data_IF_686562086385
#
_entry.id   IF_686562086385
#
_cell.length_a   1.000
_cell.length_b   1.000
_cell.length_c   1.000
_cell.angle_alpha   90.00
_cell.angle_beta   90.00
_cell.angle_gamma   90.00
#
_symmetry.space_group_name_H-M   'P 1'
#
loop_
_entity.id
_entity.type
_entity.pdbx_description
1 polymer ?
#
# COMPACT_ATOMS: atom_id res chain seq x y z
N UNK A 1 27.54 -49.90 -30.82
CA UNK A 1 27.19 -48.58 -30.96
C UNK A 1 26.59 -48.68 -29.55
N UNK A 2 27.38 -47.72 -28.27
CA UNK A 2 27.24 -47.83 -26.92
C UNK A 2 27.89 -47.04 -26.38
N UNK A 3 28.09 -45.10 -26.51
CA UNK A 3 28.77 -44.61 -25.82
C UNK A 3 28.11 -43.21 -26.17
N UNK A 4 26.97 -42.65 -26.08
CA UNK A 4 26.80 -41.82 -26.15
C UNK A 4 25.13 -41.21 -24.99
N UNK A 5 25.16 -41.97 -24.96
CA UNK A 5 23.84 -41.95 -23.49
C UNK A 5 24.55 -41.76 -21.99
N UNK A 6 25.84 -42.00 -21.90
CA UNK A 6 26.41 -41.71 -20.72
C UNK A 6 26.83 -40.00 -19.98
N UNK A 7 27.18 -39.52 -21.27
CA UNK A 7 27.40 -38.47 -21.16
C UNK A 7 25.92 -37.04 -20.90
N UNK A 8 24.94 -37.63 -21.62
CA UNK A 8 23.98 -36.72 -21.10
C UNK A 8 23.05 -36.82 -20.14
N UNK A 9 22.57 -37.93 -19.75
CA UNK A 9 23.09 -38.14 -17.98
C UNK A 9 22.70 -36.94 -17.08
N UNK A 10 24.54 -37.02 -16.93
CA UNK A 10 24.71 -35.31 -15.73
C UNK A 10 24.12 -34.37 -16.47
N UNK A 11 23.93 -33.98 -17.77
CA UNK A 11 23.53 -32.87 -18.31
C UNK A 11 22.15 -32.48 -17.89
N UNK A 12 21.22 -33.96 -18.28
CA UNK A 12 20.11 -33.58 -18.04
C UNK A 12 19.43 -33.62 -16.49
N UNK A 13 20.34 -33.97 -15.63
CA UNK A 13 20.60 -34.04 -14.31
C UNK A 13 20.74 -32.74 -13.60
N UNK A 14 21.53 -31.58 -14.37
CA UNK A 14 21.67 -30.41 -14.14
C UNK A 14 20.69 -29.19 -14.60
N UNK A 15 19.93 -29.71 -15.71
CA UNK A 15 18.91 -28.87 -16.17
C UNK A 15 17.78 -29.28 -15.32
N UNK A 16 17.53 -30.30 -14.68
CA UNK A 16 15.96 -30.72 -13.65
C UNK A 16 16.54 -30.02 -12.72
N UNK A 17 17.89 -30.12 -12.16
CA UNK A 17 18.21 -29.36 -10.50
C UNK A 17 18.14 -28.05 -11.01
N UNK A 18 18.80 -27.47 -12.04
CA UNK A 18 18.34 -25.83 -12.13
C UNK A 18 16.64 -25.56 -12.03
N UNK A 19 16.11 -26.39 -13.18
CA UNK A 19 14.50 -25.94 -13.22
C UNK A 19 13.90 -26.08 -11.56
N UNK A 20 14.14 -27.27 -10.71
CA UNK A 20 13.83 -27.55 -9.26
C UNK A 20 14.49 -26.68 -8.56
N UNK A 21 15.41 -25.65 -8.69
CA UNK A 21 15.88 -24.26 -8.00
C UNK A 21 15.19 -23.26 -8.33
N UNK A 22 14.75 -23.36 -9.81
CA UNK A 22 14.02 -22.10 -9.95
C UNK A 22 12.93 -21.82 -9.70
N UNK A 23 12.31 -22.56 -8.59
CA UNK A 23 11.18 -22.31 -8.13
C UNK A 23 11.26 -21.41 -6.91
N UNK A 24 11.33 -20.14 -7.43
CA UNK A 24 11.29 -19.42 -6.29
C UNK A 24 9.88 -19.17 -6.10
N UNK A 25 9.69 -18.83 -4.38
CA UNK A 25 8.93 -18.73 -3.22
C UNK A 25 7.76 -17.85 -4.43
N UNK A 26 6.61 -18.00 -4.28
CA UNK A 26 5.14 -17.83 -4.73
C UNK A 26 5.08 -16.38 -4.27
N UNK A 27 5.20 -15.54 -5.29
CA UNK A 27 5.53 -13.75 -5.14
C UNK A 27 4.36 -12.84 -4.30
N UNK A 28 3.02 -14.12 -4.40
CA UNK A 28 1.79 -13.46 -3.44
C UNK A 28 0.83 -14.26 -3.23
N UNK A 29 0.36 -14.72 -2.41
CA UNK A 29 -0.59 -15.53 -1.84
C UNK A 29 -1.95 -14.66 -1.98
N UNK A 30 -3.06 -15.40 -2.64
CA UNK A 30 -4.71 -14.77 -2.24
C UNK A 30 -4.90 -14.57 -0.91
N UNK A 31 -6.00 -13.52 -0.45
CA UNK A 31 -6.30 -13.02 0.68
C UNK A 31 -7.17 -13.71 0.83
N UNK A 32 -7.54 -15.10 2.16
CA UNK A 32 -8.29 -15.52 2.77
C UNK A 32 -8.59 -14.85 4.13
N UNK A 33 -10.09 -15.02 4.10
CA UNK A 33 -10.89 -14.11 5.59
C UNK A 33 -10.56 -15.38 6.68
N UNK A 34 -9.72 -14.87 7.87
CA UNK A 34 -9.36 -16.02 8.63
C UNK A 34 -10.94 -16.32 8.90
N UNK A 35 -11.19 -17.97 9.38
CA UNK A 35 -12.66 -18.01 9.95
C UNK A 35 -12.44 -17.47 11.98
N UNK A 36 -13.49 -16.94 11.95
CA UNK A 36 -13.63 -16.93 13.55
C UNK A 36 -14.96 -17.69 13.87
N UNK A 37 -14.58 -17.94 15.26
CA UNK A 37 -15.58 -18.32 15.42
C UNK A 37 -17.17 -17.74 15.93
N UNK A 38 -18.00 -18.32 14.91
CA UNK A 38 -19.28 -17.49 15.21
C UNK A 38 -19.48 -17.13 16.57
N UNK A 39 -19.88 -15.83 16.81
CA UNK A 39 -20.49 -15.15 17.98
C UNK A 39 -21.75 -15.34 17.76
N UNK A 40 -22.64 -16.20 17.56
CA UNK A 40 -23.63 -16.50 17.92
C UNK A 40 -24.45 -16.44 19.34
N UNK A 41 -25.12 -15.60 20.05
CA UNK A 41 -25.40 -15.67 20.91
C UNK A 41 -24.42 -15.50 22.55
N UNK A 42 -23.57 -14.34 22.25
CA UNK A 42 -22.77 -14.43 23.16
C UNK A 42 -23.21 -12.92 23.76
N UNK A 43 -24.18 -12.55 23.62
CA UNK A 43 -24.85 -11.44 24.19
C UNK A 43 -26.67 -12.00 24.57
N UNK A 44 -27.31 -11.01 25.22
CA UNK A 44 -28.72 -11.67 25.51
C UNK A 44 -29.71 -11.21 24.49
N UNK A 45 -29.59 -11.95 22.91
CA UNK A 45 -30.48 -12.17 22.13
C UNK A 45 -32.10 -12.28 22.07
N UNK A 46 -32.19 -13.35 23.02
CA UNK A 46 -32.76 -14.38 23.02
C UNK A 46 -34.38 -13.89 23.28
N UNK A 47 -34.65 -12.57 23.01
CA UNK A 47 -36.06 -12.23 22.60
C UNK A 47 -36.59 -10.51 21.71
N UNK A 48 -35.02 -10.76 21.09
CA UNK A 48 -35.85 -9.67 20.29
C UNK A 48 -35.93 -10.20 19.02
N UNK A 49 -36.83 -9.27 18.30
CA UNK A 49 -37.66 -9.59 17.29
C UNK A 49 -36.85 -9.79 16.01
N UNK A 50 -37.30 -10.33 15.33
CA UNK A 50 -36.23 -10.96 14.28
C UNK A 50 -37.07 -10.06 13.02
N UNK A 51 -36.91 -8.52 13.49
CA UNK A 51 -37.23 -8.14 12.06
C UNK A 51 -35.65 -7.96 11.15
N UNK A 52 -35.85 -7.70 9.78
CA UNK A 52 -34.66 -7.32 9.01
C UNK A 52 -33.76 -6.62 9.08
N UNK A 53 -34.66 -5.41 9.76
CA UNK A 53 -33.98 -4.09 9.99
C UNK A 53 -32.51 -4.46 11.27
N UNK A 54 -31.23 -4.17 10.30
CA UNK A 54 -30.57 -3.88 11.47
C UNK A 54 -29.78 -2.90 12.20
N UNK A 55 -29.24 -2.56 13.65
CA UNK A 55 -29.20 -1.15 14.11
C UNK A 55 -27.83 -0.52 13.07
N UNK A 56 -27.23 -1.38 12.49
CA UNK A 56 -26.47 -0.79 11.70
C UNK A 56 -26.98 -0.08 10.60
N UNK A 57 -28.25 -0.30 9.94
CA UNK A 57 -28.74 0.23 8.87
C UNK A 57 -29.36 1.99 9.37
N UNK A 58 -29.87 1.68 10.65
CA UNK A 58 -30.56 2.89 10.88
C UNK A 58 -29.61 3.91 11.24
N UNK A 59 -30.03 5.49 11.00
CA UNK A 59 -29.18 6.61 10.54
C UNK A 59 -29.57 7.16 12.45
N UNK A 60 -28.24 7.86 12.92
CA UNK A 60 -28.22 8.16 14.08
C UNK A 60 -29.18 9.36 14.42
N UNK A 61 -29.40 10.07 13.39
CA UNK A 61 -30.70 11.39 12.87
C UNK A 61 -32.14 10.92 13.36
N UNK A 62 -32.25 9.60 12.72
CA UNK A 62 -33.12 8.45 13.22
C UNK A 62 -33.63 8.31 14.62
N UNK A 63 -32.30 7.75 15.41
CA UNK A 63 -32.28 7.19 16.56
C UNK A 63 -33.01 8.00 17.76
N UNK A 64 -31.97 9.29 17.41
CA UNK A 64 -32.60 10.56 18.45
C UNK A 64 -33.46 11.53 18.20
N UNK A 65 -34.20 11.45 18.81
CA UNK A 65 -35.22 12.31 18.99
C UNK A 65 -35.67 13.60 19.49
N UNK A 66 -34.37 13.88 20.44
CA UNK A 66 -34.55 15.42 20.96
C UNK A 66 -33.70 16.52 19.71
N UNK A 67 -34.16 17.70 19.56
CA UNK A 67 -33.86 18.40 18.51
C UNK A 67 -32.20 19.19 18.80
N UNK A 68 -32.26 19.76 20.16
CA UNK A 68 -31.12 20.11 20.50
C UNK A 68 -29.59 19.04 20.47
N UNK A 69 -29.90 17.95 20.63
CA UNK A 69 -29.40 16.83 20.96
C UNK A 69 -28.73 16.71 19.48
N UNK A 70 -29.61 16.58 18.64
CA UNK A 70 -29.02 16.33 16.83
C UNK A 70 -28.32 17.62 16.66
N UNK A 71 -28.98 18.87 17.35
CA UNK A 71 -27.67 19.92 17.01
C UNK A 71 -26.69 19.96 17.23
N UNK A 72 -26.40 19.46 18.39
CA UNK A 72 -24.66 19.31 19.14
C UNK A 72 -24.18 18.13 18.39
N UNK A 73 -24.98 17.21 18.42
CA UNK A 73 -24.13 15.96 17.37
C UNK A 73 -23.77 16.82 15.68
N UNK A 74 -24.06 17.21 15.25
CA UNK A 74 -24.00 17.65 14.11
C UNK A 74 -22.84 18.94 14.25
N UNK A 75 -23.21 20.29 14.29
CA UNK A 75 -22.02 20.55 15.21
C UNK A 75 -20.59 20.24 15.68
N UNK A 76 -20.54 19.46 16.16
CA UNK A 76 -19.86 18.24 16.62
C UNK A 76 -19.05 17.20 15.60
N UNK A 77 -19.81 17.11 14.51
CA UNK A 77 -19.45 16.51 13.52
C UNK A 77 -18.67 17.28 12.08
N UNK A 78 -19.26 18.66 12.07
CA UNK A 78 -18.29 19.47 11.40
C UNK A 78 -17.15 20.36 12.15
N UNK A 79 -17.21 20.28 13.65
CA UNK A 79 -16.09 20.87 13.89
C UNK A 79 -15.16 20.21 14.62
N UNK A 80 -15.32 19.13 15.05
CA UNK A 80 -14.16 17.96 15.58
C UNK A 80 -13.22 17.82 14.61
N UNK A 81 -11.76 18.35 16.03
CA UNK A 81 -10.24 18.08 15.27
C UNK A 81 -9.98 16.33 14.82
N UNK A 82 -10.53 15.35 15.57
CA UNK A 82 -10.09 14.24 14.71
C UNK A 82 -11.25 13.72 14.14
N UNK A 83 -11.92 14.07 13.39
CA UNK A 83 -13.03 13.67 12.22
C UNK A 83 -12.09 14.46 11.38
N UNK A 84 -11.45 15.81 11.58
CA UNK A 84 -10.68 16.62 10.28
C UNK A 84 -9.00 15.80 10.34
N UNK A 85 -8.70 15.17 11.06
CA UNK A 85 -7.47 14.41 11.09
C UNK A 85 -7.90 12.96 10.47
N UNK A 86 -9.04 12.22 10.44
CA UNK A 86 -9.21 11.39 9.95
C UNK A 86 -9.80 10.83 8.88
N UNK A 87 -10.23 12.74 8.25
CA UNK A 87 -10.54 12.81 7.16
C UNK A 87 -8.92 12.66 5.62
N UNK A 88 -7.99 13.74 6.86
CA UNK A 88 -6.52 13.98 6.24
C UNK A 88 -6.14 12.49 5.89
N UNK A 89 -6.26 11.64 6.89
CA UNK A 89 -5.43 10.54 7.31
C UNK A 89 -6.06 9.32 5.90
N UNK A 90 -7.40 9.65 5.51
CA UNK A 90 -7.85 8.94 4.89
C UNK A 90 -7.38 9.36 3.42
N UNK A 91 -7.24 10.82 3.02
CA UNK A 91 -6.76 10.88 1.66
C UNK A 91 -5.22 10.83 1.30
N UNK A 92 -4.30 10.26 2.50
CA UNK A 92 -3.18 10.59 2.74
C UNK A 92 -3.04 8.98 1.73
N UNK A 93 -4.01 8.22 2.94
CA UNK A 93 -4.03 6.58 2.55
C UNK A 93 -4.30 6.24 0.89
N UNK A 94 -5.04 7.03 0.20
CA UNK A 94 -5.66 7.22 -0.82
C UNK A 94 -4.50 8.04 -1.82
N UNK A 95 -3.86 8.91 -1.55
CA UNK A 95 -2.59 9.20 -2.02
C UNK A 95 -1.77 7.83 -2.47
N UNK A 96 -1.18 7.02 -1.61
CA UNK A 96 -0.10 6.36 -1.28
C UNK A 96 -0.98 4.95 -2.41
N UNK A 97 -2.26 4.95 -2.20
CA UNK A 97 -2.91 3.95 -3.02
C UNK A 97 -2.77 4.29 -4.44
N UNK A 98 -3.02 5.75 -4.45
CA UNK A 98 -2.68 6.23 -6.03
C UNK A 98 -1.40 6.13 -6.61
N UNK A 99 -0.34 5.95 -5.91
CA UNK A 99 1.27 5.99 -5.93
C UNK A 99 1.55 4.45 -6.12
N UNK A 100 1.10 4.04 -5.60
CA UNK A 100 1.33 2.12 -5.71
C UNK A 100 1.26 1.72 -6.98
N UNK A 101 -0.37 2.54 -7.34
CA UNK A 101 -1.16 2.13 -9.10
C UNK A 101 -0.13 2.96 -10.12
N UNK A 102 0.33 3.72 -9.64
CA UNK A 102 1.68 4.11 -10.50
C UNK A 102 2.50 3.83 -11.07
N UNK A 103 2.79 2.49 -10.12
CA UNK A 103 4.14 2.02 -10.40
C UNK A 103 3.70 0.93 -11.94
N UNK A 104 2.52 0.50 -12.46
CA UNK A 104 1.81 0.54 -13.76
C UNK A 104 2.68 1.45 -15.16
N UNK A 105 2.93 2.16 -14.86
CA UNK A 105 3.88 3.20 -15.84
C UNK A 105 4.91 3.61 -15.67
N UNK A 106 5.46 3.82 -16.70
CA UNK A 106 6.54 4.28 -16.83
C UNK A 106 7.22 5.38 -16.41
N UNK A 107 8.16 5.43 -15.32
CA UNK A 107 8.51 6.74 -14.93
C UNK A 107 9.64 7.62 -15.75
N UNK A 108 8.95 8.47 -15.63
CA UNK A 108 10.51 9.81 -16.64
C UNK A 108 11.24 10.69 -15.30
N UNK A 109 12.72 10.47 -15.48
CA UNK A 109 12.84 11.39 -14.39
C UNK A 109 14.29 12.13 -15.30
N UNK A 110 14.77 13.68 -14.95
CA UNK A 110 15.41 14.38 -15.60
C UNK A 110 16.40 14.90 -14.52
N UNK A 111 17.93 14.73 -14.88
CA UNK A 111 18.96 15.46 -13.57
C UNK A 111 20.19 16.23 -14.75
N UNK A 112 20.07 17.26 -14.11
CA UNK A 112 20.98 18.46 -14.61
C UNK A 112 22.18 18.71 -13.46
N UNK A 113 23.55 18.66 -13.20
CA UNK A 113 24.27 18.79 -12.51
C UNK A 113 25.22 19.09 -13.24
N UNK A 114 26.16 20.04 -11.93
CA UNK A 114 27.28 20.75 -12.56
C UNK A 114 28.70 20.10 -11.39
N UNK A 115 29.26 19.35 -11.21
CA UNK A 115 30.74 19.19 -10.93
C UNK A 115 31.97 19.70 -10.88
N UNK A 116 32.43 20.72 -10.50
CA UNK A 116 33.89 20.67 -10.05
C UNK A 116 34.71 20.08 -9.21
N UNK A 117 36.03 19.37 -9.94
CA UNK A 117 36.94 18.19 -9.27
C UNK A 117 38.46 19.01 -9.15
N UNK A 118 38.71 19.65 -8.40
CA UNK A 118 40.05 20.15 -7.90
C UNK A 118 40.65 18.81 -7.96
N UNK A 119 41.79 18.15 -8.79
CA UNK A 119 42.73 17.11 -8.58
C UNK A 119 44.28 17.54 -8.32
N UNK A 120 44.53 17.18 -6.96
CA UNK A 120 45.93 16.81 -6.83
C UNK A 120 47.09 17.27 -8.04
N UNK A 121 47.91 17.87 -7.88
CA UNK A 121 49.03 17.65 -9.20
C UNK A 121 49.98 16.88 -9.45
N UNK A 122 49.82 15.79 -8.05
CA UNK A 122 50.95 14.59 -7.96
C UNK A 122 49.60 13.38 -8.57
N UNK A 123 48.60 13.92 -8.37
CA UNK A 123 47.85 12.60 -9.07
C UNK A 123 47.99 12.16 -10.35
N UNK A 124 47.20 11.06 -11.47
CA UNK A 124 47.81 10.52 -12.56
C UNK A 124 47.18 11.62 -13.56
N UNK A 125 46.03 11.90 -12.50
CA UNK A 125 44.86 12.89 -13.96
C UNK A 125 45.21 14.81 -13.41
N UNK A 126 45.51 15.24 -12.27
CA UNK A 126 46.13 16.42 -11.81
C UNK A 126 46.45 16.87 -12.61
N UNK A 127 48.05 15.95 -13.58
CA UNK A 127 48.72 16.98 -13.82
C UNK A 127 48.34 17.17 -15.58
N UNK A 128 47.90 16.32 -15.84
CA UNK A 128 47.16 16.23 -17.01
C UNK A 128 45.66 17.39 -17.32
N UNK A 129 44.99 17.67 -16.43
CA UNK A 129 44.25 18.94 -16.84
C UNK A 129 44.17 20.02 -15.52
N UNK A 130 45.67 20.12 -15.26
CA UNK A 130 45.95 21.63 -15.09
C UNK A 130 45.46 21.81 -13.31
N UNK A 131 44.77 20.26 -13.21
CA UNK A 131 44.26 20.49 -11.83
C UNK A 131 43.03 20.63 -11.25
N UNK A 132 42.33 21.08 -12.31
CA UNK A 132 40.75 21.07 -12.17
C UNK A 132 40.06 21.05 -13.48
N UNK A 133 38.83 20.37 -13.11
CA UNK A 133 38.02 19.24 -14.22
C UNK A 133 36.76 20.38 -13.69
N UNK A 134 35.91 20.81 -14.80
CA UNK A 134 34.40 21.06 -14.67
C UNK A 134 33.73 20.30 -15.89
N UNK A 135 32.68 19.51 -14.82
CA UNK A 135 31.62 18.17 -15.82
C UNK A 135 30.44 19.18 -15.43
N UNK A 136 29.50 19.18 -16.67
CA UNK A 136 28.05 19.66 -17.18
C UNK A 136 27.70 18.56 -17.43
N UNK A 137 26.56 18.24 -16.74
CA UNK A 137 25.78 16.91 -17.43
C UNK A 137 24.17 17.18 -17.47
N UNK A 138 23.67 17.13 -18.09
CA UNK A 138 22.48 16.63 -18.34
C UNK A 138 21.51 15.40 -18.91
N UNK A 139 20.88 14.88 -17.84
CA UNK A 139 20.34 13.63 -18.16
C UNK A 139 18.96 13.17 -18.18
N UNK A 140 18.65 12.38 -18.93
CA UNK A 140 16.93 11.81 -18.68
C UNK A 140 16.47 10.05 -18.84
N UNK A 141 16.29 9.97 -17.83
CA UNK A 141 15.85 8.67 -17.99
C UNK A 141 14.34 8.10 -17.67
N UNK A 142 14.23 7.39 -18.53
CA UNK A 142 12.70 6.27 -18.56
C UNK A 142 13.13 4.65 -17.72
N UNK A 143 12.58 4.58 -16.69
CA UNK A 143 12.65 3.19 -16.12
C UNK A 143 11.04 2.64 -15.79
N UNK A 144 10.64 1.47 -16.34
CA UNK A 144 9.70 1.00 -16.39
C UNK A 144 9.98 -0.92 -16.09
N UNK A 145 9.15 -1.03 -15.08
CA UNK A 145 9.09 -2.61 -14.46
C UNK A 145 8.05 -3.33 -15.18
N UNK A 146 8.20 -4.80 -15.99
CA UNK A 146 7.26 -5.32 -16.49
C UNK A 146 6.56 -6.18 -15.40
N UNK A 147 5.18 -6.76 -14.84
CA UNK A 147 5.32 -6.97 -13.72
C UNK A 147 5.01 -8.81 -13.52
N UNK A 148 5.92 -8.80 -14.18
CA UNK A 148 5.71 -10.87 -13.97
C UNK A 148 5.68 -11.51 -12.86
N UNK A 149 6.15 -11.20 -12.32
CA UNK A 149 5.82 -11.45 -10.92
C UNK A 149 4.51 -11.34 -9.70
N UNK A 150 4.21 -10.41 -10.11
CA UNK A 150 3.31 -9.76 -9.45
C UNK A 150 3.41 -8.49 -8.24
N UNK A 151 4.72 -8.09 -8.52
CA UNK A 151 5.15 -6.99 -7.08
C UNK A 151 3.70 -5.72 -7.13
N UNK A 152 3.62 -5.27 -8.26
CA UNK A 152 3.10 -4.00 -8.69
C UNK A 152 1.43 -4.47 -8.53
N UNK A 153 1.10 -5.63 -8.54
CA UNK A 153 0.13 -5.69 -8.30
C UNK A 153 -0.54 -6.07 -6.94
N UNK A 154 0.73 -6.64 -6.30
CA UNK A 154 0.23 -6.90 -4.56
C UNK A 154 0.41 -5.15 -4.52
N UNK A 155 1.53 -4.34 -4.35
CA UNK A 155 1.65 -3.61 -3.70
C UNK A 155 0.33 -2.27 -4.09
N UNK A 156 -0.82 -2.76 -5.11
CA UNK A 156 -1.79 -2.07 -5.56
C UNK A 156 -2.49 -2.40 -4.36
N UNK A 157 -2.95 -3.68 -4.66
CA UNK A 157 -3.93 -4.28 -3.47
C UNK A 157 -3.89 -4.24 -1.92
N UNK A 158 -2.49 -3.84 -1.53
CA UNK A 158 -1.73 -3.39 -0.01
C UNK A 158 -2.32 -1.83 -0.26
N UNK A 159 -2.11 -1.03 -0.86
CA UNK A 159 -2.62 0.37 -0.80
C UNK A 159 -3.73 0.50 -1.24
N UNK A 160 -4.69 -0.16 -1.33
CA UNK A 160 -5.99 -0.43 -1.19
C UNK A 160 -6.80 -0.95 -0.53
N UNK A 161 -6.27 -2.07 0.02
CA UNK A 161 -6.45 -2.49 1.56
C UNK A 161 -6.27 -1.40 2.80
N UNK A 162 -4.86 -0.60 2.71
CA UNK A 162 -4.70 0.45 3.76
C UNK A 162 -5.95 1.46 3.46
N UNK A 163 -6.57 1.91 2.36
CA UNK A 163 -7.12 3.22 2.16
C UNK A 163 -8.38 2.74 2.44
N UNK A 164 -9.03 1.06 2.57
CA UNK A 164 -10.17 0.75 3.13
C UNK A 164 -10.39 1.01 4.58
N UNK A 165 -8.91 0.35 5.22
CA UNK A 165 -8.50 0.75 6.70
C UNK A 165 -9.11 1.99 7.20
N UNK A 166 -8.22 2.92 6.41
CA UNK A 166 -9.29 4.01 7.05
C UNK A 166 -9.97 4.64 6.71
N UNK A 167 -10.82 4.23 5.67
CA UNK A 167 -12.02 4.42 5.79
C UNK A 167 -13.21 3.92 7.13
N UNK A 168 -12.59 2.84 7.20
CA UNK A 168 -13.47 1.96 8.47
C UNK A 168 -12.59 2.88 9.97
N UNK A 169 -11.57 3.35 10.14
CA UNK A 169 -11.32 4.07 10.94
C UNK A 169 -12.03 5.50 11.16
N UNK A 170 -12.22 5.99 10.15
CA UNK A 170 -12.84 7.27 9.92
C UNK A 170 -14.73 6.90 10.43
N UNK A 171 -15.21 5.88 10.49
CA UNK A 171 -16.17 5.81 10.55
C UNK A 171 -16.44 5.01 12.03
N UNK A 172 -15.19 4.48 13.07
CA UNK A 172 -15.64 4.20 14.41
C UNK A 172 -14.85 5.12 14.54
N UNK A 173 -14.08 6.25 14.23
CA UNK A 173 -13.88 7.75 15.08
C UNK A 173 -15.69 8.52 14.91
N UNK A 174 -16.33 8.46 13.88
CA UNK A 174 -17.49 9.26 13.98
C UNK A 174 -18.18 8.28 14.71
N UNK A 175 -18.29 7.41 15.07
CA UNK A 175 -19.31 6.91 15.72
C UNK A 175 -19.06 7.04 17.37
N UNK A 176 -17.74 7.43 17.56
CA UNK A 176 -16.95 7.17 18.91
C UNK A 176 -17.64 8.54 19.21
N UNK A 177 -17.31 9.34 18.52
CA UNK A 177 -17.71 10.98 18.98
C UNK A 177 -19.07 10.98 19.05
N UNK A 178 -20.18 10.36 18.34
CA UNK A 178 -21.44 10.59 17.91
C UNK A 178 -21.96 10.08 19.54
N UNK A 179 -21.41 9.24 19.99
CA UNK A 179 -21.84 8.09 21.57
C UNK A 179 -21.21 9.09 22.40
N UNK A 180 -19.83 9.93 22.56
CA UNK A 180 -19.45 10.68 23.25
C UNK A 180 -20.50 12.41 23.50
N UNK A 181 -20.64 12.42 22.54
CA UNK A 181 -22.16 13.61 23.22
C UNK A 181 -22.79 12.86 23.11
N UNK A 182 -23.14 12.02 23.29
CA UNK A 182 -25.03 11.35 23.12
C UNK A 182 -25.34 10.79 24.90
N UNK A 183 -23.88 11.05 25.46
CA UNK A 183 -23.85 10.32 26.68
C UNK A 183 -23.44 11.13 27.43
#
# INVERSE_FOLDING_TARGET
MRLTIKNTIPKILAVVVMATTMQSCFVAKDYVRPEFQETENLYRTDNLPQDSLSMADVSWKDMFTDAYLKQYIEEGLQNNLDIRVALQQMAAAEAYMKQGKAGYFPSLNGNASVTHQELSKNSQFGSFFNGSIDQYELTGNLSWEADIWGKIRSTKRAGEASYLQSVAAHQAVKTQLVSAIAT
#
